data_IF_306197742975
#
_entry.id   IF_306197742975
#
_cell.length_a   1.000
_cell.length_b   1.000
_cell.length_c   1.000
_cell.angle_alpha   90.00
_cell.angle_beta   90.00
_cell.angle_gamma   90.00
#
_symmetry.space_group_name_H-M   'P 1'
#
loop_
_entity.id
_entity.type
_entity.pdbx_description
1 polymer ?
#
# COMPACT_ATOMS: atom_id res chain seq x y z
N UNK A 1 25.93 -8.07 -6.60
CA UNK A 1 26.44 -6.63 -6.57
C UNK A 1 25.74 -5.97 -4.94
N UNK A 2 26.94 -5.20 -4.36
CA UNK A 2 27.01 -4.36 -3.58
C UNK A 2 26.07 -3.36 -3.14
N UNK A 3 25.16 -3.29 -3.10
CA UNK A 3 24.33 -1.90 -2.61
C UNK A 3 24.96 -1.02 -2.37
N UNK A 4 25.35 0.22 -2.05
CA UNK A 4 25.95 0.79 -0.94
C UNK A 4 24.50 1.44 0.00
N UNK A 5 25.01 1.58 1.00
CA UNK A 5 23.68 2.35 1.82
C UNK A 5 22.72 1.58 1.97
N UNK A 6 22.71 -0.10 2.22
CA UNK A 6 21.63 -0.92 1.95
C UNK A 6 21.87 -1.42 3.41
N UNK A 7 20.99 -1.75 4.47
CA UNK A 7 20.24 -2.45 5.32
C UNK A 7 19.24 -3.30 5.62
N UNK A 8 19.29 -4.17 5.32
CA UNK A 8 18.31 -4.92 5.29
C UNK A 8 18.00 -5.75 6.56
N UNK A 9 16.69 -5.66 6.93
CA UNK A 9 15.63 -5.84 8.42
C UNK A 9 14.97 -6.83 7.92
N UNK A 10 14.81 -7.60 9.05
CA UNK A 10 13.87 -9.40 8.74
C UNK A 10 13.10 -8.44 9.60
N UNK A 11 11.50 -8.05 9.11
CA UNK A 11 10.40 -7.73 10.38
C UNK A 11 8.89 -8.29 9.66
N UNK A 12 8.10 -8.27 10.50
CA UNK A 12 6.73 -8.67 10.25
C UNK A 12 5.96 -7.29 10.30
N UNK A 13 5.33 -6.81 9.40
CA UNK A 13 4.71 -5.38 9.10
C UNK A 13 3.36 -5.81 9.50
N UNK A 14 2.65 -6.81 9.60
CA UNK A 14 1.63 -7.26 10.29
C UNK A 14 1.10 -6.88 11.87
N UNK A 15 2.65 -6.68 12.73
CA UNK A 15 2.95 -6.03 13.68
C UNK A 15 3.73 -4.70 13.88
N UNK A 16 3.29 -3.84 14.67
CA UNK A 16 3.81 -3.01 14.90
C UNK A 16 5.26 -2.80 14.63
N UNK A 17 6.37 -1.97 13.52
CA UNK A 17 7.54 -2.07 13.38
C UNK A 17 8.61 -1.65 14.23
N UNK A 18 10.03 -2.21 14.92
CA UNK A 18 10.70 -1.54 15.89
C UNK A 18 11.06 -0.59 15.73
N UNK A 19 10.51 0.43 15.26
CA UNK A 19 11.35 1.61 14.70
C UNK A 19 10.32 2.70 14.89
N UNK A 20 10.31 4.03 15.23
CA UNK A 20 9.91 5.31 15.25
C UNK A 20 9.71 5.80 14.43
N UNK A 21 9.42 7.03 14.22
CA UNK A 21 8.84 7.86 13.06
C UNK A 21 10.36 8.46 12.16
N UNK A 22 11.05 7.64 11.39
CA UNK A 22 12.43 7.72 11.10
C UNK A 22 12.92 7.85 10.18
N UNK A 23 11.57 7.49 8.97
CA UNK A 23 11.93 7.23 7.28
C UNK A 23 11.50 8.70 7.02
N UNK A 24 11.74 9.28 5.78
CA UNK A 24 11.01 10.42 4.80
C UNK A 24 10.74 9.67 4.17
N UNK A 25 10.77 8.22 2.93
CA UNK A 25 10.15 8.10 1.94
C UNK A 25 9.79 6.43 2.65
N UNK A 26 8.52 5.94 2.22
CA UNK A 26 8.07 4.23 2.37
C UNK A 26 7.81 4.13 0.85
N UNK A 27 8.20 3.08 0.33
CA UNK A 27 7.32 2.29 -0.40
C UNK A 27 6.61 0.38 0.02
N UNK A 28 5.69 0.94 -0.23
CA UNK A 28 4.80 -0.43 0.67
C UNK A 28 4.89 -1.29 -0.93
N UNK A 29 5.45 -2.51 -0.98
CA UNK A 29 4.50 -3.36 -1.77
C UNK A 29 3.98 -4.35 -0.78
N UNK A 30 2.69 -4.17 -0.94
CA UNK A 30 1.71 -4.79 0.19
C UNK A 30 1.28 -6.54 -0.69
N UNK A 31 1.48 -7.31 0.23
CA UNK A 31 0.80 -8.90 -0.18
C UNK A 31 -0.52 -8.81 -0.55
N UNK A 32 -0.74 -9.00 -1.58
CA UNK A 32 -2.41 -9.24 -2.09
C UNK A 32 -2.86 -10.32 -3.39
N UNK A 33 -4.07 -10.31 -3.95
CA UNK A 33 -3.96 -11.56 -4.54
C UNK A 33 -3.13 -11.59 -5.20
N UNK A 34 -2.54 -11.03 -6.31
CA UNK A 34 -2.04 -10.89 -7.43
C UNK A 34 -2.62 -10.70 -8.73
N UNK A 35 -3.98 -10.61 -8.52
CA UNK A 35 -5.00 -10.74 -9.75
C UNK A 35 -4.62 -9.72 -11.04
N UNK A 36 -3.59 -8.95 -10.99
CA UNK A 36 -2.84 -7.83 -12.21
C UNK A 36 -1.73 -8.70 -12.78
N UNK A 37 -1.73 -9.46 -12.33
CA UNK A 37 -0.59 -10.59 -12.45
C UNK A 37 -0.98 -11.71 -13.68
N UNK A 38 -2.43 -11.44 -13.42
CA UNK A 38 -2.94 -13.38 -13.97
C UNK A 38 -2.20 -13.61 -15.42
N UNK A 39 -1.41 -12.85 -16.24
CA UNK A 39 -0.78 -13.07 -17.58
C UNK A 39 0.64 -14.13 -16.87
N UNK A 40 1.35 -13.33 -16.23
CA UNK A 40 2.56 -14.03 -15.73
C UNK A 40 1.99 -15.40 -15.16
N UNK A 41 1.54 -15.43 -13.90
CA UNK A 41 0.49 -15.85 -13.21
C UNK A 41 -0.68 -16.62 -13.73
N UNK A 42 -0.99 -17.27 -14.16
CA UNK A 42 -2.11 -17.99 -14.63
C UNK A 42 -2.82 -18.74 -13.28
N UNK A 43 -1.91 -19.56 -12.68
CA UNK A 43 -2.61 -20.26 -11.51
C UNK A 43 -3.30 -19.31 -10.65
N UNK A 44 -2.95 -18.51 -10.72
CA UNK A 44 -4.01 -17.26 -9.69
C UNK A 44 -5.22 -17.67 -9.37
N UNK A 45 -5.84 -17.99 -10.70
CA UNK A 45 -7.01 -17.76 -10.64
C UNK A 45 -7.80 -19.27 -10.29
N UNK A 46 -6.77 -20.13 -9.74
CA UNK A 46 -7.70 -21.35 -9.57
C UNK A 46 -7.22 -21.02 -7.50
N UNK A 47 -6.56 -20.87 -7.34
CA UNK A 47 -5.88 -20.47 -5.86
C UNK A 47 -6.76 -19.11 -4.77
N UNK A 48 -6.99 -17.86 -5.58
CA UNK A 48 -8.00 -16.62 -5.28
C UNK A 48 -9.27 -16.83 -5.76
N UNK A 49 -10.25 -16.78 -4.35
CA UNK A 49 -11.64 -16.60 -3.97
C UNK A 49 -11.76 -15.44 -4.01
N UNK A 50 -13.20 -14.81 -3.98
CA UNK A 50 -13.57 -13.63 -3.47
C UNK A 50 -13.58 -13.48 -2.49
N UNK A 51 -13.97 -14.40 -1.65
CA UNK A 51 -13.77 -14.31 -0.01
C UNK A 51 -11.92 -14.16 0.24
N UNK A 52 -11.10 -14.13 0.07
CA UNK A 52 -9.91 -14.09 -0.15
C UNK A 52 -9.53 -12.49 -0.01
N UNK A 53 -10.27 -11.67 -0.86
CA UNK A 53 -10.36 -10.40 -1.45
C UNK A 53 -10.26 -9.46 0.19
N UNK A 54 -11.45 -9.73 1.45
CA UNK A 54 -11.83 -9.01 2.64
C UNK A 54 -10.20 -9.22 3.02
N UNK A 55 -9.74 -10.80 3.54
CA UNK A 55 -8.69 -10.86 4.15
C UNK A 55 -7.62 -10.71 3.55
N UNK A 56 -7.34 -9.77 2.06
CA UNK A 56 -6.14 -9.37 1.84
C UNK A 56 -6.15 -7.93 2.07
N UNK A 57 -7.33 -7.45 2.10
CA UNK A 57 -8.21 -5.65 2.63
C UNK A 57 -7.34 -5.49 3.62
N UNK A 58 -7.85 -6.42 5.46
CA UNK A 58 -7.78 -6.31 6.38
C UNK A 58 -6.22 -6.21 6.51
N UNK A 59 -5.66 -7.25 5.81
CA UNK A 59 -3.79 -7.18 6.08
C UNK A 59 -3.10 -6.01 5.37
N UNK A 60 -4.13 -5.93 4.30
CA UNK A 60 -3.02 -4.60 3.63
C UNK A 60 -3.10 -3.11 4.69
N UNK A 61 -4.61 -2.88 5.18
CA UNK A 61 -4.85 -2.07 5.79
C UNK A 61 -4.48 -1.58 7.29
N UNK A 62 -3.44 -2.65 7.71
CA UNK A 62 -2.69 -3.47 9.14
C UNK A 62 -1.47 -2.59 8.45
N UNK A 63 -0.46 -3.71 7.53
CA UNK A 63 0.64 -3.01 6.75
C UNK A 63 0.77 -1.41 6.87
N UNK A 64 -0.88 -1.09 5.92
CA UNK A 64 -0.57 0.57 5.84
C UNK A 64 -0.49 1.18 7.22
N UNK A 65 -0.97 0.88 8.01
CA UNK A 65 -0.94 1.57 9.30
C UNK A 65 0.14 1.41 9.70
N UNK A 66 1.05 0.69 10.34
CA UNK A 66 1.67 0.28 10.33
C UNK A 66 3.02 0.76 9.51
N UNK A 67 3.37 0.69 8.11
CA UNK A 67 4.13 1.37 7.70
C UNK A 67 3.98 3.11 7.97
N UNK A 68 2.97 3.60 7.79
CA UNK A 68 2.52 5.12 8.22
C UNK A 68 3.01 5.79 9.48
N UNK A 69 3.17 4.51 10.02
CA UNK A 69 3.83 4.37 12.26
C UNK A 69 4.81 5.52 12.14
N UNK A 70 5.54 4.49 11.44
CA UNK A 70 7.23 4.77 11.26
C UNK A 70 7.53 6.25 10.03
N UNK A 71 6.76 6.76 9.27
CA UNK A 71 7.21 7.61 8.56
C UNK A 71 7.02 9.07 9.25
N UNK A 72 8.21 9.81 9.34
CA UNK A 72 8.30 10.88 9.51
C UNK A 72 7.26 12.06 9.14
N UNK A 73 6.77 13.14 9.97
CA UNK A 73 5.95 14.38 9.73
C UNK A 73 6.41 14.79 8.30
N UNK A 74 5.80 15.29 7.35
CA UNK A 74 6.36 15.69 5.86
C UNK A 74 6.28 15.28 5.18
N UNK A 75 6.90 13.61 5.75
CA UNK A 75 7.28 12.48 4.45
C UNK A 75 6.28 11.21 3.59
N UNK A 76 6.86 10.98 2.83
CA UNK A 76 5.78 10.43 1.73
C UNK A 76 5.83 8.99 1.87
N UNK A 77 4.76 7.97 1.89
CA UNK A 77 4.51 7.06 1.47
C UNK A 77 3.69 6.31 0.12
N UNK A 78 4.35 5.57 -0.73
CA UNK A 78 3.71 4.56 -1.64
C UNK A 78 2.99 3.79 -1.39
N UNK A 79 2.00 3.52 -1.78
CA UNK A 79 1.32 2.22 -1.06
C UNK A 79 0.71 1.21 -2.51
N UNK A 80 1.63 0.43 -2.72
CA UNK A 80 1.32 -0.01 -3.99
C UNK A 80 1.07 -1.62 -3.82
N UNK A 81 0.08 -2.55 -4.96
CA UNK A 81 -0.39 -3.82 -5.10
C UNK A 81 -0.14 -3.89 -6.89
N UNK A 82 -0.06 -5.67 -6.76
CA UNK A 82 -0.25 -6.03 -8.32
C UNK A 82 -1.62 -6.11 -8.68
N UNK A 83 -3.03 -6.04 -8.01
CA UNK A 83 -4.59 -6.29 -7.90
C UNK A 83 -4.84 -5.50 -8.91
N UNK A 84 -6.15 -5.82 -9.59
CA UNK A 84 -7.28 -5.36 -10.29
C UNK A 84 -8.23 -4.62 -9.51
N UNK A 85 -8.35 -5.31 -8.01
CA UNK A 85 -9.62 -5.15 -7.22
C UNK A 85 -9.33 -4.21 -6.46
N UNK A 86 -10.36 -3.10 -6.45
CA UNK A 86 -10.62 -2.06 -5.99
C UNK A 86 -10.49 -2.71 -4.42
N UNK A 87 -11.21 -3.44 -4.20
CA UNK A 87 -10.95 -4.00 -2.45
C UNK A 87 -10.02 -3.91 -1.62
N UNK A 88 -8.62 -4.04 -3.19
CA UNK A 88 -7.07 -4.63 -2.36
C UNK A 88 -6.55 -2.67 -2.87
N UNK A 89 -7.23 -1.90 -3.28
CA UNK A 89 -6.81 -0.98 -4.13
C UNK A 89 -7.10 0.35 -3.19
N UNK A 90 -7.90 1.33 -4.32
CA UNK A 90 -8.96 2.17 -3.56
C UNK A 90 -9.39 2.44 -2.37
N UNK A 91 -10.18 1.10 -1.98
CA UNK A 91 -10.92 0.68 -0.38
C UNK A 91 -10.21 0.91 0.47
N UNK A 92 -8.99 0.28 0.46
CA UNK A 92 -8.23 -0.06 1.57
C UNK A 92 -7.16 1.56 1.83
N UNK A 93 -7.36 2.16 0.68
CA UNK A 93 -6.62 4.09 1.36
C UNK A 93 -7.88 4.93 1.47
N UNK A 94 -8.76 4.70 0.97
CA UNK A 94 -10.16 5.61 1.77
C UNK A 94 -9.97 5.46 2.87
N UNK A 95 -10.45 4.02 3.72
CA UNK A 95 -10.52 3.43 4.72
C UNK A 95 -9.58 3.93 5.48
N UNK A 96 -8.34 3.91 5.11
CA UNK A 96 -6.65 4.43 5.48
C UNK A 96 -7.16 5.78 5.85
N UNK A 97 -7.70 6.95 4.89
CA UNK A 97 -7.85 8.21 5.60
C UNK A 97 -8.92 8.53 5.91
N UNK A 98 -9.91 8.12 6.34
CA UNK A 98 -10.79 7.61 6.96
C UNK A 98 -10.49 7.89 8.57
N UNK A 99 -9.40 7.04 8.73
CA UNK A 99 -8.87 6.42 10.19
C UNK A 99 -7.70 7.65 10.66
N UNK A 100 -6.97 8.00 9.86
CA UNK A 100 -5.87 8.73 10.02
C UNK A 100 -5.38 9.88 9.63
N UNK A 101 -5.81 10.81 10.70
CA UNK A 101 -5.89 12.11 10.49
C UNK A 101 -5.12 12.90 10.31
N UNK A 102 -3.80 12.49 10.02
CA UNK A 102 -2.59 12.83 9.92
C UNK A 102 -1.82 12.56 8.35
N UNK A 103 -3.29 11.59 7.72
CA UNK A 103 -2.74 11.26 5.65
C UNK A 103 -3.49 12.50 5.73
N UNK A 104 -2.80 12.70 4.16
CA UNK A 104 -3.12 13.29 2.70
C UNK A 104 -3.00 12.38 2.02
N UNK A 105 -3.73 12.27 0.82
CA UNK A 105 -4.15 11.24 -0.50
C UNK A 105 -3.07 12.62 -0.94
N UNK A 106 -2.03 12.58 -1.92
CA UNK A 106 -1.17 13.44 -2.53
C UNK A 106 -2.09 13.23 -4.41
N UNK A 107 -2.34 13.54 -5.25
CA UNK A 107 -2.15 13.41 -6.81
C UNK A 107 -3.31 12.17 -6.56
N UNK A 108 -3.00 11.99 -8.18
CA UNK A 108 -4.43 11.31 -8.73
C UNK A 108 -3.52 9.50 -8.52
N UNK A 109 -4.40 8.59 -7.81
CA UNK A 109 -4.12 7.22 -8.08
C UNK A 109 -3.54 6.92 -9.53
N UNK A 110 -2.51 6.30 -9.16
CA UNK A 110 -1.86 5.54 -10.46
C UNK A 110 -2.17 4.02 -10.73
N UNK A 111 -2.77 4.00 -12.07
CA UNK A 111 -3.17 2.21 -12.57
C UNK A 111 -2.66 2.15 -14.05
N UNK A 112 -2.08 1.02 -13.97
CA UNK A 112 -1.73 0.14 -14.86
C UNK A 112 -3.11 -0.52 -15.72
N UNK A 113 -3.19 -0.83 -16.61
CA UNK A 113 -4.32 -1.59 -17.45
C UNK A 113 -3.92 -2.37 -18.10
N UNK A 114 -4.58 -3.82 -18.25
CA UNK A 114 -3.95 -4.71 -19.25
C UNK A 114 -3.46 -4.65 -20.36
N UNK A 115 -2.91 -4.63 -20.89
CA UNK A 115 -2.04 -4.13 -22.90
C UNK A 115 -0.94 -5.83 -22.65
N UNK A 116 -1.18 -5.55 -23.72
CA UNK A 116 -0.33 -6.99 -24.60
C UNK A 116 0.93 -6.71 -24.68
N UNK A 117 1.30 -5.23 -24.49
CA UNK A 117 2.76 -4.91 -24.71
C UNK A 117 3.05 -4.82 -23.30
N UNK A 118 2.41 -4.36 -22.21
CA UNK A 118 2.81 -3.57 -21.06
C UNK A 118 2.72 -4.50 -20.11
N UNK A 119 2.03 -5.50 -20.36
CA UNK A 119 2.43 -6.31 -19.20
C UNK A 119 1.55 -6.64 -18.13
N UNK A 120 1.83 -6.54 -16.89
CA UNK A 120 1.11 -7.32 -15.66
C UNK A 120 0.16 -5.73 -15.55
N UNK A 121 -0.80 -5.49 -14.57
CA UNK A 121 -1.32 -4.59 -13.99
C UNK A 121 -1.33 -4.16 -12.59
N UNK A 122 -0.66 -2.86 -12.32
CA UNK A 122 0.15 -2.42 -10.85
C UNK A 122 -1.32 -1.16 -10.84
N UNK A 123 -1.33 -0.80 -9.59
CA UNK A 123 -1.89 0.50 -8.85
C UNK A 123 -1.09 0.99 -7.66
N UNK A 124 -1.30 2.13 -7.45
CA UNK A 124 -0.02 3.26 -6.14
C UNK A 124 -0.83 4.29 -6.28
N UNK A 125 -0.69 4.29 -4.75
CA UNK A 125 -1.22 5.78 -4.35
C UNK A 125 0.23 6.50 -3.63
N UNK A 126 0.21 7.38 -3.51
CA UNK A 126 0.93 8.14 -2.42
C UNK A 126 -0.09 8.99 -1.46
N UNK A 127 0.92 8.98 -0.42
CA UNK A 127 0.15 9.75 0.55
C UNK A 127 1.10 10.17 1.91
N UNK A 128 1.11 11.24 2.28
CA UNK A 128 2.17 12.40 3.25
C UNK A 128 1.05 12.20 4.14
N UNK A 129 2.64 12.36 5.17
CA UNK A 129 2.20 12.49 7.02
C UNK A 129 1.84 14.64 6.89
N UNK A 130 0.78 14.35 7.53
CA UNK A 130 0.41 16.05 7.89
C UNK A 130 0.45 16.21 9.17
N UNK A 131 0.41 17.12 9.68
CA UNK A 131 -0.23 17.65 10.43
C UNK A 131 -1.42 17.65 10.44
N UNK A 132 -2.02 17.06 12.22
CA UNK A 132 -3.06 16.44 12.06
C UNK A 132 -4.42 17.63 11.62
N UNK A 133 -4.98 17.39 10.94
CA UNK A 133 -6.03 18.08 10.51
C UNK A 133 -6.76 18.77 11.76
N UNK A 134 -7.13 19.73 11.09
CA UNK A 134 -8.33 20.83 11.98
C UNK A 134 -8.90 20.52 10.99
N UNK A 135 -10.58 19.68 11.79
CA UNK A 135 -11.90 19.74 11.11
C UNK A 135 -12.69 20.89 11.82
N UNK A 136 -12.11 22.22 11.29
CA UNK A 136 -13.26 23.29 11.64
C UNK A 136 -15.13 22.69 11.62
N UNK A 137 -15.47 22.19 13.00
CA UNK A 137 -16.60 22.29 13.21
C UNK A 137 -17.54 23.37 12.85
N UNK A 138 -17.53 23.45 11.57
CA UNK A 138 -18.25 24.56 11.03
C UNK A 138 -19.27 24.24 11.94
#
# INVERSE_FOLDING_TARGET
HQVPNLDLIHADLRVHPPFREVFDFILLDVPCSGLGTLRSNPDIRWRIRESDLNRFHSLQLSVLRNGFSVLRRGGELTYSTCSTEPEENESVIEEFLTQEERALAIGDFHRTFPDPHLGDCFFAARIRHVXRRHVKLX
#
